data_IF_317963380647
#
_entry.id   IF_317963380647
#
_cell.length_a   1.000
_cell.length_b   1.000
_cell.length_c   1.000
_cell.angle_alpha   90.00
_cell.angle_beta   90.00
_cell.angle_gamma   90.00
#
_symmetry.space_group_name_H-M   'P 1'
#
loop_
_entity.id
_entity.type
_entity.pdbx_description
1 polymer ?
#
# COMPACT_ATOMS: atom_id res chain seq x y z
N UNK A 1 -7.83 75.49 -6.76
CA UNK A 1 -7.26 74.43 -7.56
C UNK A 1 -6.76 73.61 -6.76
N UNK A 2 -8.13 72.44 -6.22
CA UNK A 2 -7.72 71.85 -5.28
C UNK A 2 -7.87 70.04 -5.84
N UNK A 3 -6.77 69.32 -5.80
CA UNK A 3 -6.61 67.81 -6.43
C UNK A 3 -7.87 67.49 -6.04
N UNK A 4 -8.16 66.67 -6.79
CA UNK A 4 -9.04 65.26 -6.49
C UNK A 4 -8.52 64.00 -6.12
N UNK A 5 -8.47 63.78 -4.70
CA UNK A 5 -7.99 62.82 -4.11
C UNK A 5 -8.82 61.33 -4.39
N UNK A 6 -7.83 60.71 -5.19
CA UNK A 6 -9.57 59.25 -5.72
C UNK A 6 -8.80 57.85 -4.90
N UNK A 7 -9.57 57.50 -4.48
CA UNK A 7 -8.82 56.36 -3.57
C UNK A 7 -9.54 55.28 -4.59
N UNK A 8 -8.92 54.73 -5.68
CA UNK A 8 -9.03 53.59 -5.90
C UNK A 8 -7.10 52.53 -6.27
N UNK A 9 -6.77 53.03 -5.55
CA UNK A 9 -5.34 52.61 -5.72
C UNK A 9 -5.15 51.55 -4.87
N UNK A 10 -5.79 51.25 -4.15
CA UNK A 10 -5.41 49.98 -2.53
C UNK A 10 -5.66 48.64 -2.64
N UNK A 11 -6.50 48.08 -4.02
CA UNK A 11 -7.22 47.05 -4.47
C UNK A 11 -6.34 46.21 -5.20
N UNK A 12 -4.96 45.84 -5.46
CA UNK A 12 -4.46 45.21 -6.47
C UNK A 12 -2.93 45.07 -5.66
N UNK A 13 -2.85 43.96 -4.37
CA UNK A 13 -2.00 43.35 -4.16
C UNK A 13 -2.63 42.16 -5.06
N UNK A 14 -1.27 41.42 -5.52
CA UNK A 14 -1.60 39.76 -6.48
C UNK A 14 -2.13 39.28 -5.06
N UNK A 15 -2.96 38.72 -4.94
CA UNK A 15 -3.03 37.56 -4.16
C UNK A 15 -2.53 36.47 -4.07
N UNK A 16 -1.56 36.39 -2.71
CA UNK A 16 -0.53 35.68 -2.60
C UNK A 16 -1.10 33.81 -3.10
N UNK A 17 -0.36 33.54 -4.01
CA UNK A 17 -0.09 32.50 -4.68
C UNK A 17 -0.83 31.35 -3.38
N UNK A 18 -1.84 30.27 -3.44
CA UNK A 18 -2.47 29.27 -2.58
C UNK A 18 -1.00 28.60 -2.14
N UNK A 19 -0.66 28.25 -0.83
CA UNK A 19 0.11 27.74 -0.52
C UNK A 19 0.46 26.35 -1.07
N UNK A 20 1.75 25.69 -1.72
CA UNK A 20 1.46 24.12 -2.35
C UNK A 20 1.50 23.33 -1.76
N UNK A 21 0.79 22.76 -1.04
CA UNK A 21 0.48 21.44 -0.06
C UNK A 21 0.47 19.95 -0.61
N UNK A 22 1.70 19.96 -1.28
CA UNK A 22 1.84 18.39 -2.06
C UNK A 22 1.22 17.29 -1.30
N UNK A 23 0.91 16.76 -0.02
CA UNK A 23 0.29 16.46 0.15
C UNK A 23 -1.01 16.56 0.67
N UNK A 24 -1.72 17.70 0.33
CA UNK A 24 -2.83 18.02 -0.06
C UNK A 24 -3.80 17.56 -1.30
N UNK A 25 -2.92 17.46 -2.48
CA UNK A 25 -3.21 16.79 -3.32
C UNK A 25 -3.28 15.25 -3.65
N UNK A 26 -2.38 14.51 -2.74
CA UNK A 26 -2.16 13.50 -2.57
C UNK A 26 -3.30 12.57 -2.22
N UNK A 27 -4.46 12.76 -1.16
CA UNK A 27 -5.42 12.49 -0.75
C UNK A 27 -6.97 11.84 -2.35
N UNK A 28 -6.55 13.39 -3.03
CA UNK A 28 -7.51 13.39 -4.23
C UNK A 28 -7.48 12.19 -5.41
N UNK A 29 -5.62 11.95 -5.23
CA UNK A 29 -5.15 10.74 -6.60
C UNK A 29 -5.12 9.51 -5.65
N UNK A 30 -4.41 9.29 -4.84
CA UNK A 30 -4.65 8.18 -3.95
C UNK A 30 -5.41 7.83 -2.37
N UNK A 31 -6.27 7.41 -2.43
CA UNK A 31 -6.66 7.14 -1.28
C UNK A 31 -5.82 6.03 -0.34
N UNK A 32 -5.51 6.99 0.92
CA UNK A 32 -4.64 5.81 1.86
C UNK A 32 -5.30 4.79 1.88
N UNK A 33 -4.52 3.51 1.85
CA UNK A 33 -4.95 2.04 1.91
C UNK A 33 -5.93 2.14 3.18
N UNK A 34 -6.89 1.35 3.03
CA UNK A 34 -7.33 0.93 4.30
C UNK A 34 -6.65 -0.22 4.81
N UNK A 35 -6.09 -0.12 5.71
CA UNK A 35 -5.36 -0.93 6.38
C UNK A 35 -5.80 -2.55 6.83
N UNK A 36 -5.36 -3.58 6.42
CA UNK A 36 -5.96 -4.91 7.10
C UNK A 36 -5.75 -5.20 8.25
N UNK A 37 -6.73 -5.68 8.90
CA UNK A 37 -6.74 -5.92 10.02
C UNK A 37 -6.29 -7.04 10.35
N UNK A 38 -5.16 -7.41 12.07
CA UNK A 38 -4.41 -8.29 11.80
C UNK A 38 -5.68 -9.89 11.86
N UNK A 39 -4.96 -10.92 11.14
CA UNK A 39 -6.28 -12.20 10.98
C UNK A 39 -4.76 -13.38 10.36
N UNK A 40 -5.64 -14.48 11.03
CA UNK A 40 -4.78 -15.99 11.00
C UNK A 40 -6.11 -16.63 9.88
N UNK A 41 -5.77 -17.14 8.69
CA UNK A 41 -5.81 -17.52 7.36
C UNK A 41 -5.55 -19.35 7.34
N UNK A 42 -6.44 -20.00 7.01
CA UNK A 42 -5.81 -21.09 6.51
C UNK A 42 -5.62 -20.74 4.35
N UNK A 43 -4.39 -21.70 4.39
CA UNK A 43 -3.77 -21.50 3.19
C UNK A 43 -3.94 -22.75 2.74
N UNK A 44 -4.44 -23.59 1.49
CA UNK A 44 -4.40 -25.17 0.92
C UNK A 44 -3.42 -25.27 -0.05
N UNK A 45 -2.61 -24.16 -0.62
CA UNK A 45 -1.55 -23.80 -1.80
C UNK A 45 -2.60 -25.05 -2.84
N UNK A 46 -4.06 -24.91 -3.35
CA UNK A 46 -4.23 -25.98 -4.18
C UNK A 46 -4.39 -27.14 -4.00
N UNK A 47 -4.33 -27.44 -2.71
CA UNK A 47 -4.75 -29.12 -2.28
C UNK A 47 -3.22 -29.44 -2.54
N UNK A 48 -2.17 -28.61 -2.40
CA UNK A 48 -0.94 -29.51 -3.12
C UNK A 48 -0.08 -29.70 -1.80
N UNK A 49 -0.50 -29.51 -0.08
CA UNK A 49 -0.19 -29.69 1.53
C UNK A 49 -1.28 -30.88 1.77
N UNK A 50 -1.40 -32.02 2.21
CA UNK A 50 -1.44 -32.90 3.18
C UNK A 50 -2.46 -31.97 4.51
N UNK A 51 -2.08 -31.26 4.66
CA UNK A 51 -2.54 -29.83 5.95
C UNK A 51 -2.38 -28.65 5.71
N UNK A 52 -3.40 -28.00 4.83
CA UNK A 52 -3.29 -26.39 5.08
C UNK A 52 -2.24 -25.42 5.78
N UNK A 53 -1.94 -24.40 5.34
CA UNK A 53 -0.59 -23.87 6.47
C UNK A 53 -1.85 -22.84 7.40
N UNK A 54 -1.56 -22.29 7.96
CA UNK A 54 -2.06 -20.91 8.78
C UNK A 54 -0.71 -20.05 8.73
N UNK A 55 -1.49 -18.60 8.19
CA UNK A 55 -1.01 -17.84 7.88
C UNK A 55 -1.62 -16.77 8.73
N UNK A 56 -0.45 -15.87 9.48
CA UNK A 56 -0.61 -15.06 10.38
C UNK A 56 -0.42 -13.21 9.52
N UNK A 57 -1.16 -12.36 9.53
CA UNK A 57 -1.06 -11.46 8.32
C UNK A 57 -1.17 -10.14 9.59
N UNK A 58 -0.67 -9.61 9.67
CA UNK A 58 -0.82 -8.48 10.17
C UNK A 58 0.54 -7.34 9.94
N UNK A 59 -0.40 -5.80 9.19
CA UNK A 59 0.18 -4.90 8.62
C UNK A 59 0.80 -3.72 9.14
N UNK A 60 0.42 -3.90 10.89
CA UNK A 60 1.11 -2.83 12.00
C UNK A 60 2.70 -2.64 11.97
N UNK A 61 3.24 -3.93 11.18
CA UNK A 61 4.81 -3.66 10.92
C UNK A 61 5.26 -4.16 9.67
N UNK A 62 5.99 -3.11 8.73
CA UNK A 62 6.25 -3.94 7.23
C UNK A 62 5.29 -4.31 6.38
N UNK A 63 5.63 -5.78 6.09
CA UNK A 63 4.67 -5.94 5.11
C UNK A 63 4.00 -7.05 5.50
N UNK A 64 3.95 -7.10 6.98
CA UNK A 64 3.14 -8.00 7.90
C UNK A 64 2.42 -9.16 7.20
N UNK A 65 3.76 -10.23 6.62
CA UNK A 65 3.36 -11.44 6.26
C UNK A 65 2.48 -11.95 4.97
N UNK A 66 1.94 -10.88 4.78
CA UNK A 66 1.21 -11.14 3.18
C UNK A 66 1.95 -11.79 2.12
N UNK A 67 1.19 -12.85 1.50
CA UNK A 67 1.98 -13.71 0.47
C UNK A 67 1.84 -12.84 -0.80
N UNK A 68 2.79 -12.78 -1.28
CA UNK A 68 2.96 -12.37 -2.73
C UNK A 68 2.99 -13.42 -4.10
N UNK A 69 2.01 -12.78 -4.96
CA UNK A 69 1.78 -13.54 -6.25
C UNK A 69 2.82 -14.57 -6.81
N UNK A 70 4.16 -14.13 -6.84
CA UNK A 70 5.52 -14.56 -7.57
C UNK A 70 5.58 -15.90 -6.55
N UNK A 71 5.71 -15.15 -4.91
CA UNK A 71 6.16 -16.27 -4.00
C UNK A 71 5.19 -17.53 -4.06
N UNK A 72 3.96 -17.08 -4.13
CA UNK A 72 3.00 -18.32 -4.76
C UNK A 72 2.88 -19.30 -5.55
N UNK A 73 3.67 -18.80 -6.88
CA UNK A 73 3.29 -19.39 -7.83
C UNK A 73 4.77 -20.39 -7.53
N UNK A 74 5.86 -19.58 -7.09
CA UNK A 74 7.21 -20.37 -6.36
C UNK A 74 6.45 -21.65 -6.01
N UNK A 75 6.00 -21.72 -4.87
CA UNK A 75 5.71 -22.70 -4.12
C UNK A 75 4.61 -23.28 -4.67
N UNK A 76 3.92 -23.43 -5.27
CA UNK A 76 3.20 -24.29 -6.04
C UNK A 76 3.82 -25.20 -7.25
N UNK A 77 4.97 -24.41 -8.14
CA UNK A 77 6.34 -25.02 -8.93
C UNK A 77 6.95 -25.63 -8.14
N UNK A 78 7.67 -25.55 -6.86
CA UNK A 78 8.24 -26.64 -5.89
C UNK A 78 7.95 -27.85 -5.90
N UNK A 79 6.32 -27.49 -5.12
CA UNK A 79 5.67 -28.72 -4.39
C UNK A 79 4.80 -29.73 -5.48
N UNK A 80 5.15 -29.18 -6.65
CA UNK A 80 4.56 -30.18 -8.28
C UNK A 80 5.57 -30.98 -8.64
N UNK A 81 6.83 -30.07 -8.86
CA UNK A 81 7.72 -31.01 -9.55
C UNK A 81 9.11 -30.85 -8.72
N UNK A 82 9.30 -30.27 -7.40
CA UNK A 82 10.51 -30.67 -6.85
C UNK A 82 10.04 -31.28 -5.27
N UNK A 83 9.00 -31.58 -5.23
CA UNK A 83 8.71 -31.88 -3.81
C UNK A 83 9.64 -33.03 -3.09
N UNK A 84 9.96 -34.23 -3.76
CA UNK A 84 10.68 -34.99 -3.20
C UNK A 84 11.77 -34.78 -3.04
N UNK A 85 12.85 -34.00 -3.72
CA UNK A 85 13.85 -33.38 -3.28
C UNK A 85 14.24 -32.56 -2.36
N UNK A 86 12.42 -31.87 -2.06
CA UNK A 86 12.60 -31.02 -0.70
C UNK A 86 12.14 -31.45 0.68
N UNK A 87 11.95 -32.81 0.32
CA UNK A 87 11.57 -33.41 1.78
C UNK A 87 12.96 -34.30 2.87
N UNK A 88 13.75 -34.11 1.93
CA UNK A 88 15.01 -33.82 2.82
C UNK A 88 15.77 -32.72 3.03
N UNK A 89 15.21 -31.50 2.61
CA UNK A 89 16.16 -30.12 2.79
C UNK A 89 15.85 -29.72 4.13
N UNK A 90 16.49 -29.25 4.83
CA UNK A 90 16.18 -28.46 5.87
C UNK A 90 15.80 -27.31 5.90
N UNK A 91 15.11 -27.62 7.37
CA UNK A 91 14.59 -26.00 7.33
C UNK A 91 15.43 -25.26 8.41
#
# INVERSE_FOLDING_TARGET
MKILDSPLAAALHPAASPEFSPLALAEDFTPLPAYKAAQTSNFDISGLLATPLKLHEDLTSGCGGQTWPAGMVLAKHMLRYHREEMGNARM
#
